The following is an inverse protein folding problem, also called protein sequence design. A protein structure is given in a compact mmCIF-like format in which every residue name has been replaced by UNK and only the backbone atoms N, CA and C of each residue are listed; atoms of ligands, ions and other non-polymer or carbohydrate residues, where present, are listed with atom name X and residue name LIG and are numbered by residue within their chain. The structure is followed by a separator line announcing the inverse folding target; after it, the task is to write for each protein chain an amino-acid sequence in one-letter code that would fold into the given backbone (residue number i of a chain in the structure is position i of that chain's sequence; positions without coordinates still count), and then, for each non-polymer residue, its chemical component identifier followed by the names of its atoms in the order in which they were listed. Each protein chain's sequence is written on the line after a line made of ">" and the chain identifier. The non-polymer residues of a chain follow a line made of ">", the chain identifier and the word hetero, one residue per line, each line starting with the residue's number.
data_IF_453024488050
#
_entry.id   IF_453024488050
#
_cell.length_a   1.000
_cell.length_b   1.000
_cell.length_c   1.000
_cell.angle_alpha   90.00
_cell.angle_beta   90.00
_cell.angle_gamma   90.00
#
_symmetry.space_group_name_H-M   'P 1'
#
loop_
_entity.id
_entity.type
_entity.pdbx_description
1 polymer ?
#
# COMPACT_ATOMS: atom_id res chain seq x y z
N UNK A 1 12.25 3.84 3.14
CA UNK A 1 11.53 3.79 1.98
C UNK A 1 9.70 4.07 3.67
N UNK A 2 9.05 5.80 3.26
CA UNK A 2 8.36 6.01 3.89
C UNK A 2 6.85 6.02 3.01
N UNK A 3 5.98 5.54 3.49
CA UNK A 3 4.16 6.13 2.45
C UNK A 3 3.73 6.86 3.30
N UNK A 4 2.91 7.62 2.52
CA UNK A 4 2.23 8.52 3.31
C UNK A 4 0.58 8.14 2.85
N UNK A 5 0.04 7.61 3.82
CA UNK A 5 -1.18 6.88 3.94
C UNK A 5 -2.42 7.69 3.52
N UNK A 6 -2.34 8.96 3.23
CA UNK A 6 -3.38 9.94 3.05
C UNK A 6 -3.56 10.20 0.98
N UNK A 7 -2.31 10.51 1.01
CA UNK A 7 -1.87 11.18 -0.36
C UNK A 7 -1.11 9.75 -1.37
N UNK A 8 -0.78 8.63 -0.61
CA UNK A 8 0.07 7.68 -1.81
C UNK A 8 1.10 7.94 -1.84
N UNK A 9 1.79 9.03 -1.54
CA UNK A 9 3.35 9.48 -2.09
C UNK A 9 4.51 8.80 -0.92
N UNK A 10 4.92 8.31 -1.62
CA UNK A 10 6.04 7.58 -1.22
C UNK A 10 7.30 8.66 -0.92
N UNK A 11 8.61 8.72 0.20
CA UNK A 11 9.42 9.68 0.10
C UNK A 11 10.94 8.51 0.71
N UNK A 12 12.43 9.09 0.91
CA UNK A 12 13.45 8.55 1.62
C UNK A 12 13.80 7.67 0.34
N UNK A 13 14.67 6.87 0.35
CA UNK A 13 15.56 6.22 -0.08
C UNK A 13 15.70 4.45 -0.21
N UNK A 14 15.94 3.86 -1.17
CA UNK A 14 16.27 2.37 -0.80
C UNK A 14 17.77 2.49 -1.78
N UNK A 15 18.32 1.01 -1.46
CA UNK A 15 19.59 1.12 -1.88
C UNK A 15 19.94 -0.33 -2.84
N UNK A 16 20.62 -0.27 -3.76
CA UNK A 16 20.79 -1.48 -4.78
C UNK A 16 22.33 -1.34 -4.91
N UNK A 17 22.72 -2.90 -5.02
CA UNK A 17 24.12 -2.85 -5.60
C UNK A 17 24.42 -2.18 -6.71
N UNK A 18 23.39 -1.95 -7.76
CA UNK A 18 23.98 -2.09 -9.34
C UNK A 18 23.50 -0.26 -9.35
N UNK A 19 22.20 -0.37 -8.51
CA UNK A 19 21.31 1.50 -8.97
C UNK A 19 21.92 2.20 -8.30
N UNK A 20 22.11 2.24 -7.46
CA UNK A 20 22.85 3.28 -6.06
C UNK A 20 21.59 3.32 -4.94
N UNK A 21 21.95 4.48 -4.74
CA UNK A 21 20.91 5.26 -3.87
C UNK A 21 19.76 5.32 -4.74
N UNK A 22 18.46 4.79 -4.78
CA UNK A 22 17.10 4.97 -5.37
C UNK A 22 16.18 5.94 -4.91
N UNK A 23 15.92 7.37 -5.36
CA UNK A 23 15.59 8.38 -4.42
C UNK A 23 13.97 8.12 -4.96
N UNK A 24 13.02 7.88 -4.13
CA UNK A 24 11.34 7.71 -4.55
C UNK A 24 10.52 9.39 -4.32
N UNK A 25 11.49 10.25 -3.93
CA UNK A 25 10.62 11.66 -3.93
C UNK A 25 12.09 12.80 -4.43
N UNK A 26 12.64 12.36 -5.87
CA UNK A 26 13.58 13.59 -6.03
C UNK A 26 13.27 14.59 -6.24
N UNK A 27 13.59 15.97 -5.94
CA UNK A 27 13.16 17.34 -6.12
C UNK A 27 13.19 18.43 -7.70
N UNK A 28 13.87 17.09 -8.58
CA UNK A 28 13.30 17.67 -9.82
C UNK A 28 12.04 16.76 -10.31
N UNK A 29 11.31 16.27 -9.72
CA UNK A 29 9.96 15.92 -10.02
C UNK A 29 9.70 14.65 -10.37
N UNK A 30 8.80 13.56 -10.73
CA UNK A 30 8.33 12.74 -11.05
C UNK A 30 8.18 12.04 -9.72
N UNK A 31 8.36 11.94 -8.71
CA UNK A 31 8.51 11.12 -7.59
C UNK A 31 6.99 10.26 -7.73
N UNK A 32 7.13 8.97 -6.76
CA UNK A 32 6.53 8.21 -6.71
C UNK A 32 5.09 8.11 -5.68
N UNK A 33 4.04 7.72 -6.56
CA UNK A 33 2.69 7.23 -5.69
C UNK A 33 2.52 6.13 -5.52
N UNK A 34 1.47 5.76 -4.86
CA UNK A 34 0.40 4.53 -4.75
C UNK A 34 -0.89 5.21 -4.56
N UNK A 35 -2.03 4.58 -5.45
CA UNK A 35 -3.45 4.54 -5.69
C UNK A 35 -4.22 4.25 -4.22
N UNK A 36 -4.82 4.68 -3.38
CA UNK A 36 -4.63 4.25 -1.98
C UNK A 36 -6.25 3.45 -2.61
N UNK A 37 -6.61 3.44 -3.46
CA UNK A 37 -8.12 2.26 -3.72
C UNK A 37 -8.05 0.95 -4.71
N UNK A 38 -6.41 1.51 -5.68
CA UNK A 38 -6.43 0.08 -6.33
C UNK A 38 -4.95 -0.43 -5.78
N UNK A 39 -4.05 0.13 -5.29
CA UNK A 39 -2.50 0.11 -4.83
C UNK A 39 -1.47 0.15 -6.14
N UNK A 40 -1.88 0.63 -7.36
CA UNK A 40 -1.30 0.70 -7.80
C UNK A 40 -0.40 1.72 -8.27
N UNK A 41 1.27 1.67 -8.50
CA UNK A 41 2.04 2.41 -8.19
C UNK A 41 2.40 3.36 -9.15
N UNK A 42 2.46 4.30 -9.42
CA UNK A 42 2.82 5.37 -10.33
C UNK A 42 4.30 7.10 -10.35
N UNK A 43 4.33 7.10 -11.12
CA UNK A 43 5.49 8.14 -11.13
C UNK A 43 7.08 7.67 -11.23
N UNK A 44 7.93 7.92 -11.02
CA UNK A 44 9.20 7.75 -11.03
C UNK A 44 10.00 7.90 -9.96
N UNK A 45 10.76 7.01 -9.89
CA UNK A 45 12.08 6.65 -9.09
C UNK A 45 13.64 7.17 -9.99
N UNK A 46 14.72 8.23 -8.89
CA UNK A 46 15.46 8.31 -9.19
C UNK A 46 16.96 7.68 -9.02
N UNK A 47 17.48 6.60 -9.34
CA UNK A 47 18.51 6.14 -8.98
C UNK A 47 20.31 6.78 -9.67
N UNK A 48 20.87 6.69 -8.76
CA UNK A 48 22.12 7.55 -9.08
C UNK A 48 22.91 6.86 -10.53
N UNK A 49 22.60 5.50 -10.55
CA UNK A 49 23.82 4.93 -11.41
C UNK A 49 23.08 4.47 -12.48
N UNK A 50 21.95 4.45 -12.68
CA UNK A 50 20.96 4.11 -13.80
C UNK A 50 19.73 5.11 -14.33
N UNK A 51 19.53 5.95 -13.28
CA UNK A 51 18.91 6.77 -13.76
C UNK A 51 17.78 6.71 -13.63
N UNK A 52 16.17 7.54 -14.16
CA UNK A 52 14.85 7.59 -13.99
C UNK A 52 14.31 6.02 -14.21
N UNK A 53 13.61 5.10 -13.30
CA UNK A 53 12.98 3.69 -12.96
C UNK A 53 11.74 4.16 -12.94
N UNK A 54 10.74 3.76 -14.32
CA UNK A 54 9.58 4.20 -14.17
C UNK A 54 8.32 2.36 -13.86
N UNK A 55 7.57 3.06 -12.92
CA UNK A 55 6.88 1.87 -12.01
C UNK A 55 5.68 1.35 -12.76
N UNK A 56 5.09 2.11 -13.73
CA UNK A 56 4.18 1.56 -14.42
C UNK A 56 4.19 2.50 -16.09
N UNK A 57 3.82 1.48 -16.80
CA UNK A 57 3.66 1.98 -18.20
C UNK A 57 3.54 1.16 -19.27
N UNK A 58 3.83 0.81 -20.55
CA UNK A 58 3.99 0.37 -21.72
C UNK A 58 5.54 0.20 -22.27
N UNK A 59 5.83 -1.19 -21.94
CA UNK A 59 7.31 -1.40 -22.96
C UNK A 59 7.06 -1.21 -24.33
N UNK A 60 8.57 -1.36 -24.70
CA UNK A 60 8.56 -1.41 -26.37
C UNK A 60 8.54 -2.55 -27.29
N UNK A 61 7.56 -3.60 -26.54
CA UNK A 61 7.06 -4.66 -27.12
C UNK A 61 5.26 -4.03 -27.23
N UNK A 62 4.86 -2.98 -26.62
CA UNK A 62 3.68 -2.72 -26.22
C UNK A 62 2.82 -3.25 -24.82
N UNK A 63 3.66 -4.25 -24.30
CA UNK A 63 3.14 -4.75 -23.32
C UNK A 63 3.14 -3.78 -21.88
N UNK A 64 2.02 -3.64 -21.49
CA UNK A 64 1.88 -2.90 -20.29
C UNK A 64 2.32 -3.63 -19.09
N UNK A 65 3.17 -2.52 -17.84
CA UNK A 65 3.39 -3.63 -16.86
C UNK A 65 3.23 -2.39 -15.20
N UNK A 66 3.08 -2.82 -14.80
CA UNK A 66 2.65 -2.24 -13.14
C UNK A 66 2.75 -2.60 -11.61
N UNK A 67 3.68 -2.08 -10.97
CA UNK A 67 4.05 -2.47 -9.57
C UNK A 67 2.63 -2.16 -8.74
N UNK A 68 1.85 -2.88 -7.57
CA UNK A 68 0.72 -3.22 -7.05
C UNK A 68 1.20 -3.43 -6.05
N UNK A 69 0.29 -3.12 -4.72
CA UNK A 69 0.30 -3.64 -3.45
C UNK A 69 -0.95 -4.86 -4.00
N UNK A 70 -0.50 -6.13 -2.70
CA UNK A 70 -1.80 -6.97 -2.39
C UNK A 70 -2.45 -6.61 -1.63
N UNK A 71 -3.83 -7.10 -1.92
CA UNK A 71 -4.71 -6.95 -0.88
C UNK A 71 -3.96 -8.52 0.46
N UNK A 72 -4.58 -8.33 1.71
CA UNK A 72 -4.76 -9.30 2.40
C UNK A 72 -6.42 -9.35 2.82
N UNK A 73 -6.62 -10.31 3.20
CA UNK A 73 -8.22 -10.73 3.95
C UNK A 73 -7.79 -10.37 5.13
N UNK A 74 -8.75 -9.83 5.85
CA UNK A 74 -9.39 -9.71 7.41
C UNK A 74 -10.72 -10.33 7.31
N UNK A 75 -10.39 -11.40 8.21
CA UNK A 75 -11.71 -12.21 8.75
C UNK A 75 -12.21 -11.49 10.23
N UNK A 76 -13.40 -11.17 10.42
CA UNK A 76 -14.19 -10.95 11.43
C UNK A 76 -14.92 -11.42 11.94
N UNK A 77 -15.20 -12.43 13.13
CA UNK A 77 -15.82 -13.51 13.70
C UNK A 77 -17.04 -12.50 14.37
N UNK A 78 -18.10 -13.00 14.25
CA UNK A 78 -19.44 -12.37 15.14
C UNK A 78 -19.51 -10.88 14.91
N UNK A 79 -19.09 -10.42 13.60
CA UNK A 79 -19.28 -8.84 13.29
C UNK A 79 -19.23 -8.67 11.89
N UNK A 80 -18.96 -7.38 11.55
CA UNK A 80 -18.59 -6.90 10.03
C UNK A 80 -17.81 -6.41 10.02
N UNK A 81 -17.19 -6.11 8.99
CA UNK A 81 -16.34 -5.44 8.19
C UNK A 81 -15.14 -6.18 7.79
N UNK A 82 -15.52 -7.17 8.10
CA UNK A 82 -14.47 -8.15 7.14
C UNK A 82 -14.14 -7.81 5.01
N UNK A 83 -13.02 -8.40 4.90
CA UNK A 83 -12.90 -7.91 3.44
C UNK A 83 -11.63 -8.18 3.46
N UNK A 84 -11.30 -8.01 2.02
CA UNK A 84 -9.67 -7.93 1.25
C UNK A 84 -9.62 -6.38 1.65
N UNK A 85 -8.06 -6.24 1.97
CA UNK A 85 -7.93 -4.42 2.13
C UNK A 85 -6.51 -4.68 1.69
N UNK A 86 -6.21 -3.28 1.04
CA UNK A 86 -4.81 -3.15 1.00
C UNK A 86 -4.31 -2.81 2.34
N UNK A 87 -2.67 -2.96 2.29
CA UNK A 87 -1.78 -2.52 3.04
C UNK A 87 -1.77 -0.61 3.78
N UNK A 88 -2.38 -1.16 5.01
CA UNK A 88 -2.58 0.56 5.66
C UNK A 88 -4.24 1.02 5.49
N UNK A 89 -4.95 0.30 4.67
CA UNK A 89 -6.53 0.22 4.83
C UNK A 89 -7.16 0.51 6.59
N UNK A 90 -7.92 1.35 7.06
CA UNK A 90 -8.17 1.84 8.44
C UNK A 90 -9.83 1.36 8.43
N UNK A 91 -10.12 0.16 8.62
CA UNK A 91 -11.35 -0.31 8.60
C UNK A 91 -12.08 -0.07 10.03
N UNK A 92 -13.38 0.25 10.03
CA UNK A 92 -14.56 -0.08 10.98
C UNK A 92 -15.03 -1.36 10.88
N UNK A 93 -15.00 -1.81 12.03
CA UNK A 93 -15.53 -3.19 12.20
C UNK A 93 -16.73 -2.80 13.66
N UNK A 94 -17.87 -3.93 13.83
CA UNK A 94 -19.24 -3.42 14.28
C UNK A 94 -19.36 -4.87 14.90
N UNK A 95 -19.43 -5.66 16.10
CA UNK A 95 -20.31 -6.26 16.76
C UNK A 95 -21.49 -6.78 16.31
N UNK A 96 -21.90 -8.30 15.86
CA UNK A 96 -23.26 -8.23 15.81
C UNK A 96 -23.45 -8.40 17.10
N UNK A 97 -25.19 -7.92 17.08
CA UNK A 97 -26.15 -7.87 18.33
C UNK A 97 -26.36 -8.75 19.08
N UNK A 98 -25.80 -8.54 20.08
CA UNK A 98 -25.72 -9.82 21.15
C UNK A 98 -26.97 -10.57 21.71
N UNK A 99 -27.17 -11.73 22.18
CA UNK A 99 -28.11 -12.00 22.77
C UNK A 99 -29.09 -11.34 23.58
N UNK A 100 -30.44 -11.54 23.95
CA UNK A 100 -31.01 -10.56 25.00
C UNK A 100 -29.96 -11.45 26.78
N UNK A 101 -29.71 -10.31 27.39
CA UNK A 101 -29.07 -10.14 28.42
C UNK A 101 -27.72 -10.27 28.47
N UNK A 102 -27.05 -10.35 27.18
CA UNK A 102 -25.55 -10.07 26.97
C UNK A 102 -25.63 -8.68 26.36
N UNK A 103 -24.09 -8.13 26.36
CA UNK A 103 -23.44 -6.99 25.86
C UNK A 103 -22.20 -7.33 25.33
N UNK A 104 -21.61 -6.87 24.27
CA UNK A 104 -20.29 -6.97 23.71
C UNK A 104 -19.28 -6.62 25.02
N UNK A 105 -18.19 -7.35 24.68
CA UNK A 105 -17.08 -7.33 26.13
C UNK A 105 -15.79 -6.90 25.07
N UNK A 106 -14.89 -7.29 24.43
CA UNK A 106 -14.16 -6.89 23.25
C UNK A 106 -14.18 -7.99 22.52
N UNK A 107 -13.01 -7.38 21.06
CA UNK A 107 -12.55 -8.34 20.10
C UNK A 107 -11.21 -8.99 20.79
N UNK A 108 -11.04 -9.69 19.82
CA UNK A 108 -9.60 -11.16 20.05
C UNK A 108 -9.17 -11.07 18.93
N UNK A 109 -7.77 -11.00 19.09
CA UNK A 109 -7.32 -11.50 17.39
C UNK A 109 -5.91 -11.12 17.22
N UNK A 110 -5.22 -11.37 16.22
CA UNK A 110 -4.03 -11.02 16.09
C UNK A 110 -4.12 -9.59 16.16
N UNK A 111 -3.43 -8.46 16.63
CA UNK A 111 -3.34 -7.47 16.72
C UNK A 111 -1.68 -7.19 16.34
N UNK A 112 -1.20 -7.96 15.81
CA UNK A 112 0.13 -7.42 14.56
C UNK A 112 0.31 -7.95 13.07
N UNK A 113 1.10 -7.05 12.39
CA UNK A 113 1.44 -7.41 11.11
C UNK A 113 3.32 -7.39 11.05
#
# INVERSE_FOLDING_TARGET
>A
MNRNTATGELSGFGWATNAGWINFKPAQGGGVTIDPATGDFSGYAWAENIGWIKLKGTAANAATYKVALSESTLTVTNGTGGGNYLPGTVVGIVANIPAAGQVFDKWTGDTAN
#
